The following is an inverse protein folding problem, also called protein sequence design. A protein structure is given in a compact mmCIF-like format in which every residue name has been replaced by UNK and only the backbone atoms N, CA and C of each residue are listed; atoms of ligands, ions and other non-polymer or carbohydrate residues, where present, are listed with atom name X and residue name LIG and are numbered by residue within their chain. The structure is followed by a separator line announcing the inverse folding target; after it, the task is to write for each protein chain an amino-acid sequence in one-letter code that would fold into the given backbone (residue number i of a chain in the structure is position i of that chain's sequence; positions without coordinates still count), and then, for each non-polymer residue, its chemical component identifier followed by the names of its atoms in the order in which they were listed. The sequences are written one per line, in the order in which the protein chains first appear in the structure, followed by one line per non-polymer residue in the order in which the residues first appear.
data_IF_323715872877
#
_entry.id   IF_323715872877
#
_cell.length_a   1.000
_cell.length_b   1.000
_cell.length_c   1.000
_cell.angle_alpha   90.00
_cell.angle_beta   90.00
_cell.angle_gamma   90.00
#
_symmetry.space_group_name_H-M   'P 1'
#
loop_
_entity.id
_entity.type
_entity.pdbx_description
1 polymer ?
#
# COMPACT_ATOMS: atom_id res chain seq x y z
N UNK A 1 15.18 -18.74 10.84
CA UNK A 1 13.99 -18.34 9.83
C UNK A 1 13.92 -19.61 8.75
N UNK A 2 14.96 -19.60 7.83
CA UNK A 2 14.93 -20.29 6.16
C UNK A 2 14.46 -21.84 6.51
N UNK A 3 14.99 -22.84 7.56
CA UNK A 3 14.82 -23.97 7.93
C UNK A 3 13.34 -24.13 8.44
N UNK A 4 12.51 -23.28 8.98
CA UNK A 4 11.28 -23.20 9.59
C UNK A 4 10.56 -22.85 8.21
N UNK A 5 10.65 -21.79 7.86
CA UNK A 5 9.78 -21.89 6.26
C UNK A 5 10.21 -23.15 5.45
N UNK A 6 10.86 -23.75 5.00
CA UNK A 6 11.16 -24.68 4.01
C UNK A 6 10.10 -26.09 5.11
N UNK A 7 10.18 -26.13 6.31
CA UNK A 7 9.70 -27.47 7.05
C UNK A 7 7.99 -26.68 6.90
N UNK A 8 6.87 -25.69 7.04
CA UNK A 8 5.97 -25.29 6.67
C UNK A 8 5.06 -25.06 5.56
N UNK A 9 6.40 -24.62 4.52
CA UNK A 9 6.23 -24.75 3.24
C UNK A 9 5.76 -26.52 2.32
N UNK A 10 6.28 -27.62 2.95
CA UNK A 10 5.88 -28.70 3.30
C UNK A 10 4.66 -29.06 3.48
N UNK A 11 4.08 -28.67 5.23
CA UNK A 11 2.70 -28.93 5.32
C UNK A 11 1.63 -28.20 4.35
N UNK A 12 2.34 -26.49 4.55
CA UNK A 12 0.83 -25.29 4.11
C UNK A 12 1.92 -24.89 3.11
N UNK A 13 1.91 -24.75 1.81
CA UNK A 13 2.55 -23.58 1.12
C UNK A 13 2.02 -22.63 1.49
N UNK A 14 1.20 -22.11 1.89
CA UNK A 14 0.50 -20.61 2.02
C UNK A 14 0.91 -20.01 3.30
N UNK A 15 1.21 -21.14 4.55
CA UNK A 15 2.12 -20.77 5.32
C UNK A 15 3.30 -20.12 5.35
N UNK A 16 3.97 -21.28 4.23
CA UNK A 16 5.33 -20.81 3.90
C UNK A 16 5.75 -19.86 3.53
N UNK A 17 5.08 -19.65 2.49
CA UNK A 17 4.49 -18.26 1.83
C UNK A 17 4.57 -16.71 2.95
N UNK A 18 3.76 -16.82 3.28
CA UNK A 18 3.70 -15.86 4.82
C UNK A 18 4.85 -15.42 5.67
N UNK A 19 5.44 -16.76 5.67
CA UNK A 19 6.44 -16.89 6.48
C UNK A 19 7.87 -16.19 5.80
N UNK A 20 7.78 -16.56 4.49
CA UNK A 20 9.22 -15.71 3.54
C UNK A 20 8.59 -14.00 3.67
N UNK A 21 7.18 -13.94 3.09
CA UNK A 21 6.52 -12.35 3.09
C UNK A 21 7.61 -11.42 4.45
N UNK A 22 6.82 -12.03 5.72
CA UNK A 22 7.34 -11.52 6.77
C UNK A 22 9.15 -11.43 7.26
N UNK A 23 9.56 -12.18 6.69
CA UNK A 23 11.03 -12.24 6.95
C UNK A 23 11.78 -11.27 5.51
N UNK A 24 10.96 -11.00 4.71
CA UNK A 24 11.01 -9.99 3.58
C UNK A 24 11.01 -8.35 4.01
N UNK A 25 10.24 -8.60 4.75
CA UNK A 25 9.57 -7.00 5.29
C UNK A 25 10.54 -6.71 6.22
N UNK A 26 10.52 -7.61 7.03
CA UNK A 26 11.89 -7.66 7.92
C UNK A 26 13.02 -7.51 7.84
N UNK A 27 13.78 -7.64 6.56
CA UNK A 27 14.93 -7.26 5.95
C UNK A 27 14.90 -6.27 5.80
N UNK A 28 13.65 -6.06 5.23
CA UNK A 28 13.87 -4.31 4.22
C UNK A 28 13.59 -3.19 5.42
N UNK A 29 12.66 -3.50 6.83
CA UNK A 29 12.56 -2.94 7.73
C UNK A 29 14.24 -1.98 8.10
N UNK A 30 14.36 -3.33 8.63
CA UNK A 30 16.61 -3.55 9.38
C UNK A 30 17.39 -2.86 8.11
N UNK A 31 17.20 -3.03 6.83
CA UNK A 31 18.04 -2.57 6.01
C UNK A 31 17.45 -1.27 5.51
N UNK A 32 16.56 -0.48 6.35
CA UNK A 32 16.08 1.06 6.19
C UNK A 32 15.87 1.41 4.20
N UNK A 33 15.15 0.04 4.17
CA UNK A 33 14.61 0.49 2.50
C UNK A 33 13.73 2.10 2.47
N UNK A 34 14.17 2.33 1.48
CA UNK A 34 13.04 3.24 0.07
C UNK A 34 12.15 2.79 0.95
N UNK A 35 10.96 4.16 0.37
CA UNK A 35 9.10 3.80 0.14
C UNK A 35 9.44 2.69 -1.09
N UNK A 36 10.14 3.41 -2.22
CA UNK A 36 9.40 2.58 -3.61
C UNK A 36 10.48 0.92 -3.53
N UNK A 37 11.30 0.71 -2.67
CA UNK A 37 12.06 -0.40 -2.30
C UNK A 37 10.91 -1.75 -2.24
N UNK A 38 9.86 -0.85 -0.88
CA UNK A 38 8.79 -1.40 -0.26
C UNK A 38 7.46 -1.94 -0.78
N UNK A 39 7.31 -0.89 -1.51
CA UNK A 39 5.58 -0.40 -2.89
C UNK A 39 6.62 -2.11 -4.22
N UNK A 40 8.07 -2.04 -4.26
CA UNK A 40 8.54 -3.23 -5.26
C UNK A 40 8.56 -4.61 -4.81
N UNK A 41 8.93 -4.57 -3.39
CA UNK A 41 8.84 -5.99 -2.41
C UNK A 41 7.33 -5.99 -2.53
N UNK A 42 5.92 -5.64 -2.37
CA UNK A 42 4.46 -5.83 -2.35
C UNK A 42 4.55 -6.11 -3.81
N UNK A 43 4.47 -6.15 -4.63
CA UNK A 43 4.30 -5.78 -6.06
C UNK A 43 4.80 -7.38 -6.34
N UNK A 44 6.52 -7.49 -6.64
CA UNK A 44 6.83 -8.78 -6.94
C UNK A 44 6.80 -9.85 -5.90
N UNK A 45 6.40 -9.91 -4.66
CA UNK A 45 5.54 -10.94 -3.27
C UNK A 45 4.22 -11.44 -4.12
N UNK A 46 3.60 -10.32 -4.85
CA UNK A 46 2.40 -10.40 -4.92
C UNK A 46 1.88 -11.05 -6.39
N UNK A 47 3.00 -10.58 -6.93
CA UNK A 47 2.96 -11.45 -8.76
C UNK A 47 1.80 -9.66 -9.35
N UNK A 48 1.27 -9.32 -8.72
CA UNK A 48 0.58 -8.11 -9.50
C UNK A 48 1.20 -6.76 -8.88
N UNK A 49 0.79 -5.57 -9.70
CA UNK A 49 1.12 -4.59 -9.47
C UNK A 49 0.50 -4.36 -7.99
N UNK A 50 1.50 -3.01 -7.92
CA UNK A 50 1.09 -2.80 -6.32
C UNK A 50 1.12 -1.45 -5.98
N UNK A 51 0.09 -0.44 -5.95
CA UNK A 51 -0.03 1.15 -5.43
C UNK A 51 0.07 1.45 -4.11
N UNK A 52 1.26 2.96 -3.83
CA UNK A 52 0.98 3.37 -2.46
C UNK A 52 0.55 4.77 -2.86
N UNK A 53 -0.53 5.48 -2.11
CA UNK A 53 -1.01 7.05 -2.38
C UNK A 53 -0.88 7.19 -1.04
N UNK A 54 -0.32 8.13 -0.75
CA UNK A 54 -0.43 9.28 0.49
C UNK A 54 -0.76 10.66 0.35
N UNK A 55 -1.99 11.06 0.00
CA UNK A 55 -1.69 12.60 -0.79
C UNK A 55 -1.47 13.82 -0.21
N UNK A 56 -1.21 13.27 1.71
CA UNK A 56 -0.59 14.14 2.84
C UNK A 56 0.64 14.57 2.84
N UNK A 57 1.77 13.58 2.28
CA UNK A 57 2.89 13.34 1.93
C UNK A 57 3.24 13.31 0.62
N UNK A 58 2.19 13.78 -0.59
CA UNK A 58 2.44 13.52 -1.50
C UNK A 58 3.39 12.23 -2.36
N UNK A 59 3.43 11.46 -2.04
CA UNK A 59 3.93 10.04 -2.39
C UNK A 59 2.59 9.59 -2.78
N UNK A 60 3.19 9.26 -4.46
CA UNK A 60 2.91 8.62 -5.25
C UNK A 60 3.28 7.53 -6.19
N UNK A 61 3.34 5.93 -5.89
CA UNK A 61 4.10 5.45 -6.16
C UNK A 61 3.42 3.51 -6.95
N UNK A 62 3.62 3.26 -8.09
CA UNK A 62 2.94 2.53 -8.55
C UNK A 62 4.35 1.59 -9.22
N UNK A 63 4.07 0.36 -8.87
CA UNK A 63 5.37 -0.81 -9.49
C UNK A 63 4.46 -1.92 -10.16
N UNK A 64 4.90 -2.42 -11.18
CA UNK A 64 4.51 -3.33 -11.78
C UNK A 64 4.72 -5.00 -11.18
N UNK A 65 4.43 -5.94 -11.10
CA UNK A 65 4.65 -6.96 -10.86
C UNK A 65 6.09 -7.49 -11.06
N UNK A 66 6.76 -7.19 -12.36
CA UNK A 66 8.22 -7.42 -12.71
C UNK A 66 9.16 -6.50 -11.77
N UNK A 67 8.68 -6.06 -11.32
CA UNK A 67 8.93 -4.76 -10.30
C UNK A 67 9.54 -3.17 -10.70
N UNK A 68 9.04 -3.23 -11.69
CA UNK A 68 9.13 -1.46 -12.64
C UNK A 68 7.97 -0.89 -12.56
N UNK A 69 8.84 0.46 -12.10
CA UNK A 69 7.97 1.77 -11.61
C UNK A 69 7.15 1.99 -12.68
N UNK A 70 5.81 2.30 -12.57
CA UNK A 70 5.16 3.05 -13.53
C UNK A 70 4.18 4.40 -12.75
N UNK A 71 4.10 5.64 -13.33
CA UNK A 71 3.70 6.59 -13.05
C UNK A 71 2.47 6.64 -13.51
N UNK A 72 1.32 6.07 -12.83
CA UNK A 72 -0.16 6.24 -13.43
C UNK A 72 -1.19 7.32 -13.19
N UNK A 73 -1.50 8.05 -13.98
CA UNK A 73 -2.48 9.45 -13.11
C UNK A 73 -4.17 9.00 -12.95
N UNK A 74 -4.74 7.30 -13.23
CA UNK A 74 -6.01 7.16 -13.06
C UNK A 74 -6.18 6.98 -11.38
N UNK A 75 -7.40 6.86 -10.70
CA UNK A 75 -7.39 6.53 -9.60
C UNK A 75 -7.50 5.48 -9.08
N UNK A 76 -7.18 4.56 -8.44
CA UNK A 76 -7.46 3.29 -8.02
C UNK A 76 -8.44 2.90 -7.69
N UNK A 77 -8.70 1.30 -7.79
CA UNK A 77 -10.31 0.79 -7.30
C UNK A 77 -10.36 0.52 -6.14
N UNK A 78 -11.58 0.87 -5.71
CA UNK A 78 -12.00 0.67 -4.25
C UNK A 78 -11.77 -0.85 -3.98
N UNK A 79 -12.43 -1.78 -5.12
CA UNK A 79 -12.59 -3.26 -5.20
C UNK A 79 -11.14 -3.64 -4.93
N UNK A 80 -10.28 -3.28 -5.35
CA UNK A 80 -9.17 -4.14 -4.80
C UNK A 80 -8.27 -4.14 -3.48
N UNK A 81 -7.96 -5.37 -2.84
CA UNK A 81 -7.25 -5.02 -1.66
C UNK A 81 -6.26 -4.09 -1.40
N UNK A 82 -6.40 -4.27 -0.15
CA UNK A 82 -5.86 -2.83 0.13
C UNK A 82 -5.54 -2.52 2.03
N UNK A 83 -4.51 -2.07 2.36
CA UNK A 83 -4.41 -1.65 3.93
C UNK A 83 -4.00 -0.11 3.87
N UNK A 84 -4.52 0.52 5.00
CA UNK A 84 -4.16 1.85 5.47
C UNK A 84 -2.91 2.22 5.96
N UNK A 85 -2.18 2.79 6.03
CA UNK A 85 -0.59 2.47 6.54
C UNK A 85 -0.72 2.82 7.85
N UNK A 86 -1.81 4.14 8.76
CA UNK A 86 -1.93 3.98 9.92
C UNK A 86 -3.62 4.61 9.67
N UNK A 87 -4.36 3.94 10.86
CA UNK A 87 -5.99 3.98 11.46
C UNK A 87 -6.51 5.62 10.90
N UNK A 88 -7.26 5.54 9.57
CA UNK A 88 -7.52 7.08 9.76
C UNK A 88 -6.69 7.67 9.08
N UNK A 89 -5.63 7.61 9.06
CA UNK A 89 -4.87 8.55 7.89
C UNK A 89 -5.14 8.47 6.21
N UNK A 90 -4.28 9.45 5.70
CA UNK A 90 -4.43 8.93 4.01
C UNK A 90 -3.80 8.05 3.58
N UNK A 91 -2.94 7.84 3.73
CA UNK A 91 -1.99 7.33 3.28
C UNK A 91 -2.63 4.98 3.05
N UNK A 92 -2.58 4.93 1.80
CA UNK A 92 -3.33 3.59 1.52
C UNK A 92 -2.23 2.97 0.32
N UNK A 93 -2.02 1.55 0.62
CA UNK A 93 -1.10 0.22 -0.22
C UNK A 93 -2.85 -0.12 -0.53
N UNK A 94 -2.18 -0.30 -2.32
CA UNK A 94 -3.11 -1.10 -3.07
C UNK A 94 -2.26 -1.93 -3.81
N UNK A 95 -2.66 -3.22 -4.09
CA UNK A 95 -2.41 -4.43 -4.74
C UNK A 95 -3.47 -4.84 -5.96
N UNK A 96 -3.64 -3.89 -7.12
CA UNK A 96 -4.17 -3.93 -8.40
C UNK A 96 -4.72 -5.44 -8.47
N UNK A 97 -5.35 -6.30 -8.00
CA UNK A 97 -5.83 -7.79 -8.27
C UNK A 97 -7.59 -7.09 -8.94
N UNK A 98 -7.43 -7.18 -10.09
CA UNK A 98 -9.06 -7.08 -10.31
C UNK A 98 -9.91 -8.33 -10.23
N UNK A 99 -10.69 -8.40 -10.17
CA UNK A 99 -11.19 -9.91 -10.42
C UNK A 99 -11.47 -9.56 -12.13
N UNK A 100 -9.94 -10.50 -12.38
CA UNK A 100 -9.51 -10.53 -14.00
C UNK A 100 -9.24 -9.46 -15.13
N UNK A 101 -8.39 -8.78 -15.43
CA UNK A 101 -8.27 -8.62 -16.51
C UNK A 101 -8.89 -7.54 -17.81
N UNK A 102 -9.22 -6.34 -16.90
CA UNK A 102 -9.45 -5.10 -17.64
C UNK A 102 -8.28 -5.03 -18.45
N UNK A 103 -7.96 -5.10 -19.54
CA UNK A 103 -6.90 -5.16 -20.51
C UNK A 103 -7.47 -3.66 -20.52
N UNK A 104 -5.94 -2.85 -20.85
CA UNK A 104 -6.22 -1.38 -21.14
C UNK A 104 -6.32 -1.43 -23.19
N UNK A 105 -7.04 -1.54 -23.75
CA UNK A 105 -7.17 -1.15 -25.05
C UNK A 105 -6.66 -2.49 -25.86
N UNK A 106 -8.13 -3.02 -26.42
CA UNK A 106 -8.23 -4.08 -27.37
C UNK A 106 -9.66 -3.99 -27.92
N UNK A 107 -10.37 -3.99 -29.16
CA UNK A 107 -12.08 -4.56 -29.41
C UNK A 107 -12.17 -5.63 -29.44
N UNK A 108 -13.07 -5.72 -28.74
CA UNK A 108 -14.02 -6.82 -28.18
C UNK A 108 -13.94 -7.91 -29.07
N UNK A 109 -13.67 -9.21 -28.75
CA UNK A 109 -14.23 -10.53 -29.91
C UNK A 109 -15.76 -10.79 -30.01
N UNK A 110 -15.70 -10.20 -31.27
CA UNK A 110 -16.82 -10.99 -31.47
C UNK A 110 -16.65 -12.79 -32.05
N UNK A 111 -16.60 -13.57 -30.87
CA UNK A 111 -17.02 -14.91 -31.22
C UNK A 111 -17.93 -15.51 -30.35
N UNK A 112 -19.14 -16.04 -30.78
CA UNK A 112 -20.28 -16.73 -30.16
C UNK A 112 -19.54 -18.46 -29.46
N UNK A 113 -18.39 -18.13 -28.48
CA UNK A 113 -17.78 -19.38 -27.94
C UNK A 113 -17.31 -19.08 -26.37
N UNK A 114 -18.07 -18.22 -25.76
CA UNK A 114 -17.34 -17.97 -24.34
C UNK A 114 -18.44 -18.79 -23.83
N UNK A 115 -17.99 -19.94 -23.48
CA UNK A 115 -18.67 -20.89 -22.31
C UNK A 115 -18.25 -20.04 -20.91
N UNK A 116 -20.08 -20.09 -20.30
CA UNK A 116 -19.77 -19.22 -18.76
C UNK A 116 -19.58 -20.16 -18.21
N UNK A 117 -18.05 -20.12 -17.55
CA UNK A 117 -17.99 -20.15 -16.26
C UNK A 117 -17.72 -18.68 -15.49
N UNK A 118 -18.40 -18.81 -14.77
CA UNK A 118 -18.71 -17.56 -13.78
C UNK A 118 -17.31 -17.72 -13.18
N UNK A 119 -16.26 -16.47 -13.26
CA UNK A 119 -15.14 -16.32 -12.34
C UNK A 119 -15.06 -16.83 -10.59
N UNK A 120 -15.41 -17.70 -10.25
CA UNK A 120 -15.23 -18.15 -9.01
C UNK A 120 -14.53 -16.79 -8.14
N UNK A 121 -15.52 -16.47 -7.26
CA UNK A 121 -14.18 -15.25 -6.74
C UNK A 121 -13.21 -15.55 -5.61
N UNK A 122 -11.99 -15.08 -6.38
CA UNK A 122 -10.51 -15.38 -5.99
C UNK A 122 -10.82 -15.27 -4.53
N UNK A 123 -10.39 -16.59 -3.77
CA UNK A 123 -10.72 -16.45 -1.69
C UNK A 123 -9.27 -15.50 -1.57
N UNK A 124 -9.95 -14.81 -0.76
CA UNK A 124 -8.61 -13.72 0.33
C UNK A 124 -7.36 -14.25 0.37
N UNK A 125 -6.43 -14.60 -0.86
CA UNK A 125 -5.12 -14.91 -0.70
C UNK A 125 -4.74 -14.24 1.12
N UNK A 126 -4.59 -15.42 2.01
CA UNK A 126 -3.57 -15.19 3.33
C UNK A 126 -2.45 -14.29 2.76
N UNK A 127 -1.48 -14.51 1.41
CA UNK A 127 -0.41 -13.93 1.31
C UNK A 127 -0.64 -13.04 1.14
N UNK A 128 -1.76 -11.94 0.44
CA UNK A 128 -1.80 -11.02 0.72
C UNK A 128 -1.84 -10.08 1.54
N UNK A 129 -2.86 -10.82 2.17
CA UNK A 129 -3.00 -10.26 3.50
C UNK A 129 -1.87 -9.69 4.33
N UNK A 130 -1.19 -11.01 4.31
CA UNK A 130 0.54 -10.50 5.12
C UNK A 130 1.18 -9.98 4.06
N UNK A 131 1.17 -9.43 2.94
CA UNK A 131 2.07 -8.76 1.88
C UNK A 131 1.76 -7.21 2.60
N UNK A 132 0.05 -6.58 2.31
CA UNK A 132 -0.60 -5.60 2.73
C UNK A 132 -0.25 -5.24 4.40
N UNK A 133 -0.18 -6.17 5.00
CA UNK A 133 -0.03 -5.83 6.71
C UNK A 133 1.44 -5.56 6.82
N UNK A 134 2.58 -6.31 5.98
CA UNK A 134 3.68 -6.19 6.50
C UNK A 134 4.15 -5.05 5.91
N UNK A 135 3.67 -4.75 4.70
CA UNK A 135 4.32 -3.60 3.85
C UNK A 135 3.63 -1.78 4.30
N UNK A 136 2.63 -1.97 4.38
CA UNK A 136 2.02 -0.96 5.61
C UNK A 136 2.75 -0.71 6.46
N UNK A 137 2.84 -1.74 7.36
CA UNK A 137 3.42 -1.17 8.80
C UNK A 137 4.87 -0.57 8.41
N UNK A 138 5.53 -1.43 7.95
CA UNK A 138 6.96 -1.12 7.36
C UNK A 138 7.12 0.47 6.65
N UNK A 139 6.21 0.74 5.91
CA UNK A 139 5.99 2.07 5.21
C UNK A 139 5.73 2.83 5.88
N UNK A 140 4.69 2.82 6.90
CA UNK A 140 4.43 3.37 8.09
C UNK A 140 5.53 4.06 8.71
N UNK A 141 6.39 3.20 9.26
CA UNK A 141 7.94 3.60 10.02
C UNK A 141 8.37 4.54 8.80
N UNK A 142 8.93 4.39 8.25
CA UNK A 142 9.37 5.13 7.06
C UNK A 142 9.63 6.02 7.06
N UNK A 143 7.91 6.39 6.19
CA UNK A 143 7.40 7.75 6.56
C UNK A 143 7.27 8.85 7.46
N UNK A 144 7.09 8.01 8.46
CA UNK A 144 6.95 8.50 9.77
C UNK A 144 8.38 9.20 10.24
N UNK A 145 9.74 8.52 10.07
CA UNK A 145 10.81 9.00 9.99
C UNK A 145 11.09 10.11 8.70
N UNK A 146 11.06 9.78 7.72
CA UNK A 146 11.64 10.93 6.22
C UNK A 146 10.50 12.40 7.06
N UNK A 147 9.94 12.01 7.59
CA UNK A 147 8.63 13.51 7.63
C UNK A 147 9.55 14.19 8.94
N UNK A 148 10.74 14.18 9.73
CA UNK A 148 11.25 15.02 10.82
C UNK A 148 10.51 16.44 10.60
N UNK A 149 9.53 16.35 10.66
CA UNK A 149 9.40 17.95 11.46
C UNK A 149 7.71 17.95 11.80
N UNK A 150 7.32 17.84 13.24
CA UNK A 150 6.24 17.96 14.00
C UNK A 150 5.22 16.62 13.94
N UNK A 151 5.08 16.67 14.97
CA UNK A 151 3.62 15.37 15.33
C UNK A 151 2.43 15.87 14.61
N UNK A 152 1.26 15.11 14.36
CA UNK A 152 0.17 15.45 14.44
C UNK A 152 -0.65 16.02 15.33
N UNK A 153 -0.04 15.72 16.83
CA UNK A 153 -0.24 16.21 17.78
C UNK A 153 0.30 17.18 18.14
N UNK A 154 0.93 17.81 17.67
CA UNK A 154 1.99 19.30 18.12
C UNK A 154 1.16 20.36 18.72
N UNK A 155 0.94 20.23 19.85
CA UNK A 155 0.60 21.54 21.05
C UNK A 155 0.64 23.09 20.03
N UNK A 156 1.68 23.52 19.38
CA UNK A 156 2.03 24.37 18.75
C UNK A 156 0.89 24.83 17.75
N UNK A 157 0.54 23.73 17.04
CA UNK A 157 -0.53 23.56 15.91
C UNK A 157 -1.51 24.10 16.20
N UNK A 158 -1.97 23.30 17.51
CA UNK A 158 -3.23 23.88 18.35
C UNK A 158 -3.49 25.36 18.36
N UNK A 159 -2.39 25.18 19.48
CA UNK A 159 -2.43 27.02 19.85
C UNK A 159 -2.25 27.80 18.74
N UNK A 160 -1.65 27.44 17.48
CA UNK A 160 -1.46 28.50 16.43
C UNK A 160 -3.13 28.46 15.80
N UNK A 161 -3.82 27.28 15.93
CA UNK A 161 -5.46 27.14 15.55
C UNK A 161 -6.25 28.08 16.32
N UNK A 162 -6.01 27.78 17.59
CA UNK A 162 -6.75 28.67 18.19
C UNK A 162 -6.33 29.81 18.49
N UNK A 163 -5.11 31.05 17.69
CA UNK A 163 -4.72 32.14 18.36
C UNK A 163 -5.77 33.08 16.95
N UNK A 164 -6.41 33.70 17.80
CA UNK A 164 -7.35 34.51 17.43
C UNK A 164 -6.17 35.74 16.30
N UNK A 165 -5.37 36.16 16.85
CA UNK A 165 -4.09 37.13 16.77
C UNK A 165 -3.42 36.43 15.74
N UNK A 166 -3.35 35.04 15.48
CA UNK A 166 -2.49 34.60 14.08
C UNK A 166 -3.16 34.74 12.87
N UNK A 167 -2.63 34.70 11.62
CA UNK A 167 -2.66 34.95 10.19
C UNK A 167 -3.60 33.52 10.14
N UNK A 168 -4.45 33.94 9.26
CA UNK A 168 -5.81 33.19 8.93
C UNK A 168 -4.87 32.32 8.01
N UNK A 169 -3.79 32.65 7.12
CA UNK A 169 -3.34 31.34 6.63
C UNK A 169 -2.56 30.96 7.58
N UNK A 170 -2.01 30.78 8.37
CA UNK A 170 -1.03 30.32 9.45
C UNK A 170 -2.48 28.86 10.28
N UNK A 171 -3.24 29.97 10.76
CA UNK A 171 -4.50 28.96 11.33
C UNK A 171 -5.03 27.84 10.37
N UNK A 172 -4.89 28.28 9.20
CA UNK A 172 -5.42 26.94 7.78
C UNK A 172 -4.78 26.46 7.57
N UNK A 173 -3.28 26.67 7.62
CA UNK A 173 -1.81 25.34 7.61
C UNK A 173 -1.90 24.56 9.47
N UNK A 174 -2.42 25.21 9.98
CA UNK A 174 -2.60 24.20 11.25
C UNK A 174 -3.88 23.48 11.13
N UNK A 175 -5.01 23.68 11.05
CA UNK A 175 -6.08 23.03 10.51
C UNK A 175 -5.64 21.58 9.87
N UNK A 176 -5.25 22.21 8.29
CA UNK A 176 -4.55 20.89 7.39
C UNK A 176 -3.26 19.85 7.96
N UNK A 177 -2.87 20.48 8.68
CA UNK A 177 -1.90 19.61 9.58
C UNK A 177 -2.62 18.69 10.81
N UNK A 178 -3.43 18.98 11.26
CA UNK A 178 -4.43 18.49 12.11
C UNK A 178 -5.53 17.41 12.16
N UNK A 179 -5.43 17.59 10.10
CA UNK A 179 -6.66 16.68 9.40
C UNK A 179 -8.46 17.14 9.31
N UNK A 180 -8.29 18.62 10.46
CA UNK A 180 -9.45 19.13 10.40
C UNK A 180 -9.59 20.26 8.79
N UNK A 181 -10.34 19.29 8.00
CA UNK A 181 -10.82 20.20 6.63
C UNK A 181 -12.03 19.98 6.90
#
# INVERSE_FOLDING_TARGET
MKELAGRLTALDPDAGAAVRVIAYFDRLAESRAGVEALVRGAAVLAGCPARLVDPERRVHVRVEADGTRHDTGTPPDPAWPSAELSPGGAGVLWLERGRDGAESGGPAPTGRDARYGTPAPVAPSVVDAVILERAAGVLRLVLDRTRGRAPADDPALVETLLDATAPEQARLHAARRLGLD
#
